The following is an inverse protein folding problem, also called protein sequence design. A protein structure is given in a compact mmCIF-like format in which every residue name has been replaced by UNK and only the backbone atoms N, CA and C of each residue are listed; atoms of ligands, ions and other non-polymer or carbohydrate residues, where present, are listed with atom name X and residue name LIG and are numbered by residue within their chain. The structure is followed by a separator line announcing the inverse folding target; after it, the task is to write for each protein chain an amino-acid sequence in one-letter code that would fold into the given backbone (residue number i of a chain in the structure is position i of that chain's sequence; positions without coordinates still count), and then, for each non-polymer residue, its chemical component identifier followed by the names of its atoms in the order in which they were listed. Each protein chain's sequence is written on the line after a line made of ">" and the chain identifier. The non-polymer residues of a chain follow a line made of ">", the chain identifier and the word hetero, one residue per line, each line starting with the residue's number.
data_IF_254917874220
#
_entry.id   IF_254917874220
#
_cell.length_a   1.000
_cell.length_b   1.000
_cell.length_c   1.000
_cell.angle_alpha   90.00
_cell.angle_beta   90.00
_cell.angle_gamma   90.00
#
_symmetry.space_group_name_H-M   'P 1'
#
loop_
_entity.id
_entity.type
_entity.pdbx_description
1 polymer ?
#
# COMPACT_ATOMS: atom_id res chain seq x y z
N UNK A 1 -33.81 -53.89 -38.70
CA UNK A 1 -32.63 -53.50 -37.97
C UNK A 1 -32.28 -51.72 -37.95
N UNK A 2 -33.13 -51.18 -36.97
CA UNK A 2 -32.75 -49.75 -36.39
C UNK A 2 -32.08 -49.88 -34.78
N UNK A 3 -31.21 -50.52 -34.98
CA UNK A 3 -30.41 -50.25 -33.82
C UNK A 3 -28.86 -49.89 -33.65
N UNK A 4 -28.88 -48.45 -33.04
CA UNK A 4 -27.25 -47.64 -33.05
C UNK A 4 -27.49 -45.55 -32.83
N UNK A 5 -28.51 -45.70 -31.79
CA UNK A 5 -28.77 -44.19 -32.03
C UNK A 5 -28.64 -43.83 -30.53
N UNK A 6 -27.98 -44.51 -29.50
CA UNK A 6 -28.22 -43.90 -27.82
C UNK A 6 -27.26 -44.35 -27.08
N UNK A 7 -25.99 -43.76 -27.26
CA UNK A 7 -25.25 -43.65 -25.93
C UNK A 7 -24.29 -42.34 -26.09
N UNK A 8 -24.18 -41.30 -26.86
CA UNK A 8 -24.04 -40.16 -26.17
C UNK A 8 -24.36 -38.95 -25.18
N UNK A 9 -25.46 -39.34 -24.89
CA UNK A 9 -26.16 -37.92 -24.18
C UNK A 9 -25.85 -37.65 -22.60
N UNK A 10 -25.20 -38.38 -21.79
CA UNK A 10 -24.39 -38.10 -20.76
C UNK A 10 -23.25 -36.76 -20.77
N UNK A 11 -21.94 -37.34 -21.56
CA UNK A 11 -21.20 -36.15 -21.67
C UNK A 11 -21.51 -34.87 -22.14
N UNK A 12 -22.16 -34.74 -22.66
CA UNK A 12 -23.30 -33.45 -23.95
C UNK A 12 -23.90 -32.58 -22.74
N UNK A 13 -24.91 -33.81 -22.04
CA UNK A 13 -25.84 -33.03 -21.04
C UNK A 13 -24.79 -32.31 -19.68
N UNK A 14 -23.50 -33.34 -18.90
CA UNK A 14 -22.44 -32.34 -18.10
C UNK A 14 -22.14 -31.53 -18.57
N UNK A 15 -21.60 -31.46 -20.14
CA UNK A 15 -21.31 -29.80 -20.05
C UNK A 15 -21.71 -28.81 -20.62
N UNK A 16 -23.55 -28.94 -21.12
CA UNK A 16 -23.82 -28.35 -21.20
C UNK A 16 -24.81 -27.64 -19.53
N UNK A 17 -24.46 -28.42 -18.32
CA UNK A 17 -25.01 -28.04 -17.01
C UNK A 17 -23.76 -27.46 -17.11
N UNK A 18 -22.64 -27.75 -16.85
CA UNK A 18 -21.33 -26.90 -16.65
C UNK A 18 -21.00 -25.66 -17.37
N UNK A 19 -21.36 -25.41 -18.75
CA UNK A 19 -21.72 -24.38 -19.15
C UNK A 19 -22.74 -23.14 -18.58
N UNK A 20 -23.85 -24.05 -17.92
CA UNK A 20 -24.74 -23.05 -17.25
C UNK A 20 -23.97 -22.13 -16.16
N UNK A 21 -23.37 -23.44 -15.17
CA UNK A 21 -23.09 -22.79 -14.11
C UNK A 21 -21.71 -22.05 -14.41
N UNK A 22 -20.97 -22.39 -15.47
CA UNK A 22 -19.38 -21.28 -15.37
C UNK A 22 -20.30 -19.94 -16.23
N UNK A 23 -21.19 -20.02 -17.11
CA UNK A 23 -21.75 -18.34 -17.13
C UNK A 23 -22.05 -17.79 -15.98
N UNK A 24 -22.98 -18.62 -15.26
CA UNK A 24 -23.25 -17.72 -14.04
C UNK A 24 -22.18 -17.44 -13.14
N UNK A 25 -21.20 -17.87 -13.58
CA UNK A 25 -19.47 -17.74 -12.44
C UNK A 25 -19.28 -16.36 -12.92
N UNK A 26 -18.84 -16.50 -14.27
CA UNK A 26 -18.83 -15.34 -14.85
C UNK A 26 -19.47 -14.31 -14.43
N UNK A 27 -20.73 -13.94 -14.81
CA UNK A 27 -21.78 -12.92 -14.75
C UNK A 27 -21.46 -12.77 -13.14
N UNK A 28 -21.46 -13.50 -12.14
CA UNK A 28 -21.08 -13.20 -11.05
C UNK A 28 -19.87 -12.76 -10.51
N UNK A 29 -18.74 -13.34 -11.41
CA UNK A 29 -17.42 -12.05 -11.30
C UNK A 29 -17.50 -11.08 -12.26
N UNK A 30 -18.00 -10.70 -12.72
CA UNK A 30 -17.75 -9.57 -13.48
C UNK A 30 -18.62 -8.65 -13.03
N UNK A 31 -19.78 -8.83 -11.81
CA UNK A 31 -20.38 -8.39 -11.30
C UNK A 31 -19.44 -7.69 -9.60
N UNK A 32 -18.62 -8.75 -9.19
CA UNK A 32 -18.22 -8.64 -8.07
C UNK A 32 -16.63 -7.93 -8.28
N UNK A 33 -15.76 -8.21 -9.14
CA UNK A 33 -14.51 -8.34 -9.73
C UNK A 33 -14.43 -6.96 -10.47
N UNK A 34 -15.50 -6.43 -10.51
CA UNK A 34 -15.42 -4.82 -11.23
C UNK A 34 -14.07 -3.94 -10.77
N UNK A 35 -14.12 -3.81 -9.48
CA UNK A 35 -13.06 -2.66 -8.89
C UNK A 35 -11.56 -3.34 -8.93
N UNK A 36 -11.23 -4.48 -9.15
CA UNK A 36 -9.91 -5.51 -8.95
C UNK A 36 -8.83 -5.07 -10.46
N UNK A 37 -8.24 -4.02 -10.00
CA UNK A 37 -7.32 -3.18 -11.37
C UNK A 37 -6.29 -4.92 -11.87
N UNK A 38 -6.43 -5.69 -11.31
CA UNK A 38 -5.89 -7.07 -12.04
C UNK A 38 -7.17 -8.26 -12.68
N UNK A 39 -8.11 -7.91 -12.60
CA UNK A 39 -8.83 -8.60 -13.37
C UNK A 39 -9.65 -8.07 -14.56
N UNK A 40 -9.55 -8.85 -15.58
CA UNK A 40 -10.21 -8.86 -16.67
C UNK A 40 -11.46 -8.39 -16.64
N UNK A 41 -12.59 -8.04 -15.69
CA UNK A 41 -13.79 -7.62 -15.21
C UNK A 41 -13.37 -6.51 -14.89
N UNK A 42 -12.28 -5.71 -14.87
CA UNK A 42 -12.24 -4.61 -14.14
C UNK A 42 -12.89 -3.33 -15.09
N UNK A 43 -13.35 -2.52 -14.61
CA UNK A 43 -14.27 -1.35 -14.98
C UNK A 43 -14.14 0.05 -14.68
N UNK A 44 -12.76 0.19 -15.37
CA UNK A 44 -11.98 1.79 -14.53
C UNK A 44 -13.00 2.54 -13.99
N UNK A 45 -13.85 3.18 -15.39
CA UNK A 45 -15.43 4.32 -15.26
C UNK A 45 -16.06 3.79 -13.97
N UNK A 46 -16.31 3.00 -13.57
CA UNK A 46 -16.97 2.75 -12.35
C UNK A 46 -16.70 2.41 -11.30
N UNK A 47 -15.39 1.64 -11.40
CA UNK A 47 -14.20 1.44 -10.19
C UNK A 47 -13.60 3.18 -9.72
N UNK A 48 -13.15 4.20 -10.69
CA UNK A 48 -12.83 5.42 -10.35
C UNK A 48 -13.63 6.57 -9.57
N UNK A 49 -14.79 5.64 -9.59
CA UNK A 49 -15.73 6.75 -8.95
C UNK A 49 -14.87 7.61 -6.74
N UNK A 50 -14.61 8.13 -7.03
CA UNK A 50 -13.83 9.06 -5.43
C UNK A 50 -14.69 9.40 -4.64
N UNK A 51 -15.49 8.77 -4.33
CA UNK A 51 -16.55 8.99 -3.71
C UNK A 51 -15.73 9.59 -1.99
N UNK A 52 -14.56 8.78 -1.71
CA UNK A 52 -14.45 8.93 -0.04
C UNK A 52 -13.38 10.13 -0.10
N UNK A 53 -12.21 9.48 -1.20
CA UNK A 53 -11.15 10.33 -1.33
C UNK A 53 -11.72 11.97 -1.26
N UNK A 54 -13.01 12.16 -2.42
CA UNK A 54 -13.48 13.09 -2.52
C UNK A 54 -13.74 14.13 -1.20
N UNK A 55 -14.88 13.32 -0.07
CA UNK A 55 -14.77 13.92 1.31
C UNK A 55 -14.11 14.33 1.91
N UNK A 56 -13.13 13.11 1.88
CA UNK A 56 -12.05 13.43 2.69
C UNK A 56 -11.16 14.88 2.68
N UNK A 57 -10.88 15.16 0.82
CA UNK A 57 -10.36 15.92 0.52
C UNK A 57 -11.43 17.46 0.78
N UNK A 58 -12.55 17.47 0.87
CA UNK A 58 -13.72 18.44 1.35
C UNK A 58 -13.26 18.69 2.57
N UNK A 59 -13.52 17.13 3.55
CA UNK A 59 -12.93 17.78 5.14
C UNK A 59 -11.67 17.97 5.74
N UNK A 60 -10.79 17.92 4.85
CA UNK A 60 -9.00 18.62 4.98
C UNK A 60 -9.39 19.94 4.74
N UNK A 61 -9.58 20.47 3.38
CA UNK A 61 -9.31 21.94 2.93
C UNK A 61 -10.29 22.81 3.45
N UNK A 62 -11.52 22.01 4.61
CA UNK A 62 -12.27 22.83 5.44
C UNK A 62 -11.70 23.02 6.82
N UNK A 63 -10.77 22.21 7.42
CA UNK A 63 -9.74 22.29 8.45
C UNK A 63 -9.12 23.12 7.93
N UNK A 64 -8.10 22.95 6.98
CA UNK A 64 -6.88 23.89 6.69
C UNK A 64 -7.29 25.36 6.78
N UNK A 65 -8.86 25.52 6.06
CA UNK A 65 -9.29 27.35 6.45
C UNK A 65 -9.53 27.53 7.31
N UNK A 66 -9.94 26.42 8.26
CA UNK A 66 -10.08 27.17 9.48
C UNK A 66 -8.91 27.54 10.40
N UNK A 67 -7.70 26.39 10.07
CA UNK A 67 -6.71 26.66 10.54
C UNK A 67 -5.97 27.59 10.34
N UNK A 68 -6.08 28.57 9.20
CA UNK A 68 -5.76 29.77 9.16
C UNK A 68 -6.12 30.67 9.65
N UNK A 69 -7.54 30.59 9.89
CA UNK A 69 -7.93 31.64 11.23
C UNK A 69 -7.88 31.45 12.23
N UNK A 70 -7.86 30.01 13.11
CA UNK A 70 -7.61 29.62 14.36
C UNK A 70 -6.26 28.42 14.32
N UNK A 71 -5.35 28.67 14.97
CA UNK A 71 -4.06 27.89 15.12
C UNK A 71 -4.42 26.43 15.85
N UNK A 72 -4.72 25.09 15.16
CA UNK A 72 -5.46 24.07 16.03
C UNK A 72 -4.25 23.88 17.38
N UNK A 73 -4.20 23.27 17.92
CA UNK A 73 -3.65 22.56 18.60
C UNK A 73 -2.23 21.88 17.75
N UNK A 74 -1.35 22.20 18.84
CA UNK A 74 0.00 21.57 17.98
C UNK A 74 0.67 20.70 18.91
N UNK A 75 1.84 19.83 18.64
CA UNK A 75 2.45 18.95 19.57
C UNK A 75 2.68 20.05 20.53
N UNK A 76 2.91 19.04 21.98
CA UNK A 76 3.28 19.74 22.71
C UNK A 76 2.99 18.35 24.17
N UNK A 77 4.12 18.60 25.15
CA UNK A 77 3.82 18.01 26.67
C UNK A 77 2.34 17.80 27.19
N UNK A 78 1.68 16.49 27.20
CA UNK A 78 0.10 16.07 27.44
C UNK A 78 0.42 16.66 28.88
N UNK A 79 0.92 16.65 29.88
CA UNK A 79 1.28 17.63 31.69
C UNK A 79 2.56 17.65 31.42
N UNK A 80 2.52 18.63 32.17
CA UNK A 80 3.82 19.55 33.43
C UNK A 80 5.08 19.47 32.77
N UNK A 81 5.82 20.48 32.99
CA UNK A 81 7.11 21.09 32.56
C UNK A 81 7.90 20.38 32.98
N UNK A 82 7.95 18.73 33.07
CA UNK A 82 9.13 18.04 33.69
C UNK A 82 9.59 16.90 33.04
N UNK A 83 8.42 16.41 31.81
CA UNK A 83 8.82 15.38 31.36
C UNK A 83 9.11 16.08 29.72
N UNK A 84 10.79 15.29 29.62
CA UNK A 84 11.21 15.03 27.90
C UNK A 84 10.41 14.01 27.17
N UNK A 85 9.31 14.26 27.00
CA UNK A 85 7.86 13.41 26.44
C UNK A 85 8.23 13.81 25.15
N UNK A 86 8.95 12.80 24.33
CA UNK A 86 8.93 12.69 22.85
C UNK A 86 7.31 12.34 22.26
N UNK A 87 7.78 12.57 21.15
CA UNK A 87 6.30 12.18 20.32
C UNK A 87 6.39 11.17 19.98
N UNK A 88 4.87 10.46 19.76
CA UNK A 88 4.74 8.77 19.30
C UNK A 88 5.02 8.45 17.41
N UNK A 89 4.80 10.13 17.14
CA UNK A 89 5.20 9.58 16.01
C UNK A 89 5.43 11.40 15.24
N UNK A 90 6.54 11.19 14.32
CA UNK A 90 6.70 12.14 13.12
C UNK A 90 5.95 12.01 11.98
N UNK A 91 6.08 13.02 11.33
CA UNK A 91 5.22 12.86 10.35
C UNK A 91 5.60 13.83 9.44
N UNK A 92 6.63 13.16 8.50
CA UNK A 92 7.58 14.16 7.37
C UNK A 92 6.94 14.19 5.74
N UNK A 93 6.68 15.24 5.70
CA UNK A 93 5.86 15.13 4.47
C UNK A 93 6.61 16.42 3.33
N UNK A 94 7.23 15.89 2.41
CA UNK A 94 7.69 16.72 0.97
C UNK A 94 6.96 16.87 0.18
N UNK A 95 7.05 18.62 -0.38
CA UNK A 95 6.40 18.80 -1.30
C UNK A 95 6.83 20.01 -2.16
N UNK A 96 6.77 19.02 -3.58
CA UNK A 96 7.05 20.26 -4.62
C UNK A 96 6.09 20.81 -5.12
N UNK A 97 6.73 21.95 -5.86
CA UNK A 97 6.02 22.86 -6.66
C UNK A 97 5.16 22.57 -8.16
N UNK A 98 3.66 22.56 -8.14
CA UNK A 98 3.44 21.45 -9.59
C UNK A 98 2.66 22.89 -10.08
N UNK A 99 2.95 24.30 -10.68
CA UNK A 99 2.41 25.03 -11.03
C UNK A 99 0.41 25.12 -11.26
N UNK A 100 -0.02 25.76 -10.24
CA UNK A 100 -1.40 25.74 -10.53
C UNK A 100 -1.92 24.52 -9.45
N UNK A 101 -1.26 23.70 -9.02
CA UNK A 101 -2.20 22.58 -7.84
C UNK A 101 -0.93 22.68 -7.06
N UNK A 102 -1.58 22.56 -5.28
CA UNK A 102 -2.02 22.17 -4.11
C UNK A 102 -2.13 21.17 -3.52
N UNK A 103 -1.24 19.92 -2.95
CA UNK A 103 -1.71 18.71 -2.66
C UNK A 103 -1.58 18.98 -1.55
N UNK A 104 -0.20 19.47 -1.18
CA UNK A 104 0.32 19.56 0.45
C UNK A 104 -1.11 20.01 1.03
N UNK A 105 -1.74 21.06 0.97
CA UNK A 105 -3.15 21.44 1.68
C UNK A 105 -3.91 20.56 1.99
N UNK A 106 -4.14 19.83 1.11
CA UNK A 106 -5.08 18.58 1.03
C UNK A 106 -4.62 17.34 2.07
N UNK A 107 -2.93 16.70 1.80
CA UNK A 107 -2.89 15.96 2.85
C UNK A 107 -2.79 16.52 4.06
N UNK A 108 -2.11 17.40 4.04
CA UNK A 108 -1.76 18.02 5.72
C UNK A 108 -2.93 18.19 6.12
N UNK A 109 -3.54 18.77 5.55
CA UNK A 109 -5.67 18.97 5.99
C UNK A 109 -6.53 17.45 6.98
N UNK A 110 -5.94 16.59 5.72
CA UNK A 110 -6.47 15.31 5.88
C UNK A 110 -5.64 14.18 7.20
N UNK A 111 -4.66 14.57 7.79
CA UNK A 111 -3.35 13.57 8.13
C UNK A 111 -3.94 14.67 9.76
N UNK A 112 -4.42 15.68 10.23
CA UNK A 112 -5.25 16.67 11.12
C UNK A 112 -6.37 16.50 11.36
N UNK A 113 -7.39 16.14 10.36
CA UNK A 113 -8.44 16.54 10.83
C UNK A 113 -9.03 15.17 10.90
N UNK A 114 -10.15 15.16 12.22
CA UNK A 114 -10.84 14.50 13.06
C UNK A 114 -9.49 13.97 14.39
N UNK A 115 -8.68 14.47 14.36
CA UNK A 115 -7.97 13.80 15.85
C UNK A 115 -8.71 15.53 16.51
N UNK A 116 -8.34 14.57 17.98
CA UNK A 116 -8.90 15.04 18.93
C UNK A 116 -7.30 16.16 19.29
N UNK A 117 -7.65 16.98 20.29
CA UNK A 117 -6.33 17.47 21.12
C UNK A 117 -5.43 16.87 21.65
N UNK A 118 -5.66 15.52 22.42
CA UNK A 118 -4.60 14.41 22.91
C UNK A 118 -4.00 13.82 22.09
N UNK A 119 -4.62 13.64 20.71
CA UNK A 119 -3.89 12.30 19.59
C UNK A 119 -3.20 13.74 19.04
N UNK A 120 -3.45 14.66 18.60
CA UNK A 120 -2.90 15.91 18.37
C UNK A 120 -1.35 16.14 18.84
N UNK A 121 -1.31 16.43 19.87
CA UNK A 121 0.26 16.01 21.20
C UNK A 121 0.75 15.49 20.95
N UNK A 122 0.57 14.01 20.28
CA UNK A 122 1.73 12.91 19.93
C UNK A 122 1.99 12.87 18.65
N UNK A 123 1.42 14.15 18.08
CA UNK A 123 1.73 14.00 16.54
C UNK A 123 2.74 15.00 16.27
N UNK A 124 4.06 14.88 15.73
CA UNK A 124 4.92 15.80 15.30
C UNK A 124 5.21 16.44 14.08
N UNK A 125 4.65 17.22 13.34
CA UNK A 125 4.47 17.41 11.94
C UNK A 125 5.58 17.99 11.26
N UNK A 126 6.50 17.88 10.44
CA UNK A 126 7.49 17.97 9.56
C UNK A 126 7.18 18.50 7.65
N UNK A 127 6.91 19.82 7.35
CA UNK A 127 6.70 20.07 6.23
C UNK A 127 7.74 20.78 5.37
N UNK A 128 8.27 20.00 4.75
CA UNK A 128 9.22 20.47 3.68
C UNK A 128 9.16 21.09 1.85
N UNK A 129 9.33 22.34 1.69
CA UNK A 129 9.03 22.38 1.00
C UNK A 129 10.24 22.20 0.15
N UNK A 130 10.22 21.46 -0.84
CA UNK A 130 11.75 21.07 -1.23
C UNK A 130 12.24 21.24 -2.42
N UNK A 131 12.63 22.97 -2.26
CA UNK A 131 13.19 23.98 -3.31
C UNK A 131 14.38 24.70 -2.48
N UNK A 132 15.64 25.01 -3.34
CA UNK A 132 16.56 26.14 -2.77
C UNK A 132 15.99 27.34 -2.06
N UNK A 133 14.99 28.11 -3.26
CA UNK A 133 14.19 28.78 -3.11
C UNK A 133 12.60 28.65 -2.55
N UNK A 134 12.38 28.40 -1.45
CA UNK A 134 10.71 27.73 -1.32
C UNK A 134 9.74 28.94 -1.30
N UNK A 135 10.33 30.20 -1.72
CA UNK A 135 8.96 30.91 -2.17
C UNK A 135 8.48 30.75 -3.86
N UNK A 136 9.54 29.67 -4.33
CA UNK A 136 8.44 29.11 -5.53
C UNK A 136 7.25 28.39 -5.19
N UNK A 137 7.51 27.99 -4.17
CA UNK A 137 6.17 26.74 -3.65
C UNK A 137 4.62 27.67 -3.88
N UNK A 138 3.80 26.98 -4.57
CA UNK A 138 2.37 27.77 -3.96
C UNK A 138 1.47 27.97 -2.11
N UNK A 139 2.17 27.14 -2.03
CA UNK A 139 1.87 27.05 -0.98
C UNK A 139 3.20 27.75 0.65
N UNK A 140 4.09 28.42 -0.26
CA UNK A 140 4.85 29.83 0.55
C UNK A 140 4.32 30.52 1.43
N UNK A 141 4.40 30.47 2.68
CA UNK A 141 4.01 31.61 3.76
C UNK A 141 2.37 31.55 4.11
N UNK A 142 2.15 30.53 3.16
CA UNK A 142 0.22 30.38 3.55
C UNK A 142 -0.08 30.39 5.22
N UNK A 143 -0.98 30.99 5.82
CA UNK A 143 -1.08 30.70 7.23
C UNK A 143 -1.65 29.30 8.06
N UNK A 144 -2.39 28.68 6.89
CA UNK A 144 -2.80 27.75 7.13
C UNK A 144 -1.83 26.60 7.57
N UNK A 145 -0.24 26.78 6.42
CA UNK A 145 0.90 25.77 6.73
C UNK A 145 1.50 26.10 8.28
N UNK A 146 1.64 27.64 8.24
CA UNK A 146 2.70 27.71 9.47
C UNK A 146 2.06 27.22 10.54
N UNK A 147 0.38 27.00 10.78
CA UNK A 147 -0.48 26.68 12.11
C UNK A 147 -0.54 25.45 12.18
N UNK A 148 -0.24 24.72 11.12
CA UNK A 148 -0.70 22.73 10.63
C UNK A 148 0.71 22.21 11.34
N UNK A 149 1.89 22.80 10.74
CA UNK A 149 3.23 22.29 10.70
C UNK A 149 3.60 22.74 12.01
N UNK A 150 4.38 21.91 12.63
CA UNK A 150 5.11 22.05 13.33
C UNK A 150 6.42 22.53 13.45
N UNK A 151 7.35 21.69 12.00
CA UNK A 151 8.46 22.21 12.02
C UNK A 151 8.37 22.78 10.04
N UNK A 152 9.15 23.65 9.45
CA UNK A 152 9.21 24.22 8.52
C UNK A 152 10.60 24.28 7.87
N UNK A 153 11.65 22.94 7.72
CA UNK A 153 12.44 23.13 7.53
C UNK A 153 13.21 23.45 6.16
N UNK A 154 14.88 24.21 6.07
CA UNK A 154 14.75 24.62 4.69
C UNK A 154 16.31 23.74 4.82
N UNK A 155 16.82 23.71 3.06
CA UNK A 155 18.21 23.11 3.38
C UNK A 155 19.21 23.60 4.13
N UNK A 156 20.52 23.38 4.23
CA UNK A 156 21.36 23.57 5.19
C UNK A 156 21.62 25.24 4.57
N UNK A 157 22.02 25.88 4.98
CA UNK A 157 22.60 27.40 4.35
C UNK A 157 23.81 27.56 4.40
N UNK A 158 24.31 26.69 5.75
CA UNK A 158 25.90 26.42 6.00
C UNK A 158 27.09 26.11 4.30
N UNK A 159 26.04 25.53 3.50
CA UNK A 159 26.89 24.92 2.45
C UNK A 159 26.67 25.14 1.16
N UNK A 160 27.04 26.37 0.64
CA UNK A 160 27.03 27.37 -0.68
C UNK A 160 26.99 25.88 -1.77
N UNK A 161 28.03 24.74 -1.73
CA UNK A 161 28.27 23.99 -2.99
C UNK A 161 26.97 22.97 -2.73
N UNK A 162 26.48 23.18 -1.34
CA UNK A 162 25.43 21.96 -1.63
C UNK A 162 24.14 22.21 -2.29
N UNK A 163 23.88 23.68 -1.75
CA UNK A 163 22.79 24.65 -2.63
C UNK A 163 23.09 25.00 -4.16
N UNK A 164 24.51 24.67 -4.76
CA UNK A 164 24.47 24.65 -6.02
C UNK A 164 24.16 23.62 -6.38
N UNK A 165 24.48 22.41 -5.97
CA UNK A 165 24.11 21.44 -6.54
C UNK A 165 22.83 21.01 -6.60
N UNK A 166 22.51 21.54 -5.03
CA UNK A 166 20.64 20.99 -5.68
C UNK A 166 19.88 22.32 -6.28
N UNK A 167 20.35 23.38 -6.61
CA UNK A 167 19.98 24.63 -7.68
C UNK A 167 20.24 23.27 -9.42
N UNK A 168 21.15 22.97 -9.27
CA UNK A 168 21.56 22.42 -10.78
C UNK A 168 20.37 21.09 -10.79
N UNK A 169 20.36 20.13 -9.73
CA UNK A 169 19.62 19.03 -9.42
C UNK A 169 18.06 19.74 -9.99
N UNK A 170 17.52 20.56 -9.34
CA UNK A 170 16.23 21.15 -9.36
C UNK A 170 15.60 20.99 -10.88
N UNK A 171 16.51 22.04 -11.64
CA UNK A 171 16.61 22.70 -13.25
C UNK A 171 16.94 21.64 -14.04
N UNK A 172 17.39 20.32 -14.02
CA UNK A 172 17.38 18.80 -14.60
C UNK A 172 16.14 17.61 -14.64
N UNK A 173 15.73 18.09 -15.75
CA UNK A 173 14.50 17.07 -15.73
C UNK A 173 14.86 15.59 -15.61
N UNK A 174 16.10 15.04 -15.67
CA UNK A 174 16.53 13.86 -15.69
C UNK A 174 16.41 12.88 -14.76
N UNK A 175 15.32 11.48 -15.15
CA UNK A 175 15.39 11.06 -14.07
C UNK A 175 16.42 10.60 -13.06
N UNK A 176 18.02 10.63 -13.33
CA UNK A 176 19.06 10.50 -12.25
C UNK A 176 18.94 11.50 -11.12
N UNK A 177 19.20 13.19 -12.09
CA UNK A 177 19.02 13.91 -10.86
C UNK A 177 17.83 13.89 -10.18
N UNK A 178 16.58 13.64 -10.27
CA UNK A 178 15.31 13.94 -9.23
C UNK A 178 15.58 12.89 -8.47
N UNK A 179 15.95 11.46 -9.25
CA UNK A 179 16.42 10.48 -8.27
C UNK A 179 17.37 10.79 -6.92
N UNK A 180 18.28 11.92 -7.55
CA UNK A 180 19.57 12.37 -6.42
C UNK A 180 19.12 12.89 -5.51
N UNK A 181 18.19 14.07 -6.11
CA UNK A 181 17.85 15.37 -5.36
C UNK A 181 16.72 14.65 -4.44
N UNK A 182 15.68 13.51 -4.91
CA UNK A 182 15.00 13.15 -3.94
C UNK A 182 15.59 12.08 -2.67
N UNK A 183 16.45 12.06 -2.69
CA UNK A 183 17.26 11.10 -1.49
C UNK A 183 17.67 12.18 -0.93
N UNK A 184 18.32 13.14 -1.14
CA UNK A 184 18.64 14.71 -0.21
C UNK A 184 17.48 15.51 -0.04
N UNK A 185 15.86 15.08 -0.21
CA UNK A 185 14.99 15.75 0.31
C UNK A 185 14.36 15.01 1.54
N UNK A 186 15.09 13.80 1.22
CA UNK A 186 14.16 12.44 2.29
C UNK A 186 15.08 12.76 3.55
N UNK A 187 16.38 13.12 3.57
CA UNK A 187 17.55 13.34 4.22
C UNK A 187 16.93 14.25 5.49
N UNK A 188 17.03 15.80 4.80
CA UNK A 188 16.32 16.60 5.20
C UNK A 188 15.37 16.44 5.90
N UNK A 189 13.64 15.98 5.75
CA UNK A 189 12.91 15.38 6.57
C UNK A 189 13.27 14.50 7.84
N UNK A 190 13.85 13.50 7.25
CA UNK A 190 14.17 12.58 8.21
C UNK A 190 15.25 13.33 9.48
N UNK A 191 16.19 13.91 9.01
CA UNK A 191 16.70 14.62 9.84
C UNK A 191 16.24 15.45 11.00
N UNK A 192 15.32 16.55 10.33
CA UNK A 192 14.16 17.19 11.51
C UNK A 192 13.30 16.20 12.41
N UNK A 193 13.08 15.18 11.81
CA UNK A 193 12.27 14.47 12.67
C UNK A 193 13.23 13.46 13.70
N UNK A 194 14.62 12.88 13.40
CA UNK A 194 15.57 12.77 14.31
C UNK A 194 15.86 13.39 15.48
N UNK A 195 15.58 14.62 15.29
CA UNK A 195 15.74 15.98 16.46
C UNK A 195 15.15 15.81 17.15
N UNK A 196 13.86 15.69 17.55
CA UNK A 196 12.85 15.17 18.02
C UNK A 196 12.63 13.83 18.44
N UNK A 197 13.02 12.75 18.41
CA UNK A 197 13.63 11.61 18.95
C UNK A 197 12.03 11.10 19.16
N UNK A 198 11.30 11.01 18.14
CA UNK A 198 9.74 10.07 18.07
C UNK A 198 10.23 8.63 18.45
N UNK A 199 8.72 8.19 18.55
CA UNK A 199 9.17 6.40 18.75
C UNK A 199 8.95 6.14 17.43
N UNK A 200 8.39 6.67 16.35
CA UNK A 200 8.31 6.26 15.38
C UNK A 200 8.22 7.51 14.21
N UNK A 201 9.03 7.39 13.05
CA UNK A 201 8.87 8.52 11.57
C UNK A 201 8.17 7.80 10.54
N UNK A 202 6.75 8.61 10.36
CA UNK A 202 6.28 8.19 8.99
C UNK A 202 6.45 9.35 7.81
N UNK A 203 6.86 9.02 7.04
CA UNK A 203 7.56 9.82 5.23
C UNK A 203 6.19 9.38 4.55
N UNK A 204 5.60 10.56 3.65
CA UNK A 204 4.65 10.84 3.24
C UNK A 204 5.07 12.07 2.35
N UNK A 205 4.30 11.30 0.93
CA UNK A 205 4.41 12.56 -0.48
C UNK A 205 3.27 13.68 0.25
N UNK A 206 3.34 14.58 -0.69
CA UNK A 206 2.25 15.37 -0.38
C UNK A 206 0.81 15.60 -1.15
N UNK A 207 0.93 14.64 -2.06
CA UNK A 207 -0.43 14.01 -2.47
C UNK A 207 -1.50 12.38 -2.51
N UNK A 208 -1.45 12.66 -0.93
CA UNK A 208 -1.96 11.46 -0.45
C UNK A 208 -3.09 12.06 0.19
N UNK A 209 -4.31 11.24 0.83
CA UNK A 209 -5.45 11.64 1.51
C UNK A 209 -5.30 10.45 2.28
N UNK A 210 -5.74 10.88 4.15
CA UNK A 210 -5.75 9.88 5.25
C UNK A 210 -7.09 9.66 5.70
N UNK A 211 -7.02 8.56 5.82
CA UNK A 211 -8.48 8.03 6.22
C UNK A 211 -8.83 8.28 7.40
N UNK A 212 -10.14 8.38 7.79
CA UNK A 212 -10.69 8.96 8.89
C UNK A 212 -10.49 8.04 10.15
N UNK A 213 -9.99 8.33 11.17
CA UNK A 213 -9.22 7.73 12.30
C UNK A 213 -8.04 6.87 12.01
N UNK A 214 -6.96 7.10 10.80
CA UNK A 214 -5.87 6.90 10.35
C UNK A 214 -5.18 6.20 11.77
N UNK A 215 -5.26 7.42 12.70
CA UNK A 215 -3.84 7.23 13.59
C UNK A 215 -4.24 6.16 14.94
N UNK A 216 -5.21 5.86 15.37
CA UNK A 216 -5.76 4.79 16.05
C UNK A 216 -5.35 3.45 15.41
N UNK A 217 -6.15 3.26 14.28
CA UNK A 217 -5.23 2.52 12.97
C UNK A 217 -4.14 2.27 13.45
N UNK A 218 -3.06 3.02 12.87
CA UNK A 218 -1.65 2.87 12.42
C UNK A 218 -1.18 2.04 13.98
N UNK A 219 -1.49 2.76 15.21
CA UNK A 219 -1.01 2.80 16.68
C UNK A 219 -1.28 0.66 16.80
N UNK A 220 -2.46 0.82 16.43
CA UNK A 220 -2.63 -0.69 16.46
C UNK A 220 -1.56 -1.77 15.10
N UNK A 221 -1.54 -0.92 14.05
CA UNK A 221 -0.94 -1.66 13.30
C UNK A 221 0.68 -2.31 13.71
N UNK A 222 1.08 -1.03 14.43
CA UNK A 222 2.77 -0.89 14.41
C UNK A 222 2.98 -1.54 15.49
N UNK A 223 2.01 -1.63 16.59
CA UNK A 223 2.16 -3.39 17.92
C UNK A 223 1.58 -4.47 17.06
N UNK A 224 1.01 -4.78 16.41
CA UNK A 224 0.84 -6.19 15.55
C UNK A 224 2.13 -5.97 14.91
N UNK A 225 2.63 -5.40 14.31
CA UNK A 225 3.91 -5.58 13.69
C UNK A 225 5.18 -5.61 14.15
N UNK A 226 5.27 -4.98 15.36
CA UNK A 226 6.34 -5.94 16.43
C UNK A 226 6.35 -6.57 16.93
N UNK A 227 4.80 -7.27 17.75
CA UNK A 227 4.50 -8.80 17.88
C UNK A 227 4.75 -9.71 16.73
N UNK A 228 4.49 -9.16 15.70
CA UNK A 228 4.78 -10.29 14.38
C UNK A 228 6.55 -10.82 14.08
N UNK A 229 7.12 -9.24 14.47
CA UNK A 229 8.54 -9.26 14.40
C UNK A 229 9.20 -9.99 15.47
N UNK A 230 8.64 -9.68 16.32
CA UNK A 230 9.15 -10.70 17.36
C UNK A 230 9.01 -11.99 17.42
N UNK A 231 7.66 -12.33 17.28
CA UNK A 231 7.55 -14.34 17.03
C UNK A 231 8.15 -14.64 15.53
N UNK A 232 8.72 -14.05 14.93
CA UNK A 232 10.13 -14.10 13.39
C UNK A 232 11.48 -13.84 13.85
N UNK A 233 11.68 -13.87 15.80
CA UNK A 233 12.98 -13.80 16.37
C UNK A 233 13.37 -12.30 15.73
N UNK A 234 13.05 -11.34 15.57
CA UNK A 234 13.58 -9.97 15.40
C UNK A 234 13.14 -9.18 16.70
N UNK A 235 13.86 -7.73 16.88
CA UNK A 235 13.78 -7.43 18.08
C UNK A 235 12.91 -5.83 17.15
N UNK A 236 12.76 -5.68 15.86
CA UNK A 236 12.21 -4.54 15.24
C UNK A 236 11.85 -5.48 13.94
N UNK A 237 11.60 -4.31 13.54
CA UNK A 237 11.58 -4.66 11.69
C UNK A 237 11.75 -2.98 11.01
N UNK A 238 11.69 -3.14 9.50
CA UNK A 238 12.24 -2.11 8.96
C UNK A 238 11.55 -1.15 9.00
N UNK A 239 10.46 -1.10 8.44
CA UNK A 239 8.99 -0.66 8.11
C UNK A 239 7.90 -0.82 8.15
N UNK A 240 6.84 -0.10 8.67
CA UNK A 240 4.87 -0.80 8.22
C UNK A 240 5.00 0.07 6.48
N UNK A 241 4.36 -0.38 5.44
CA UNK A 241 3.49 0.49 4.67
C UNK A 241 2.18 0.09 5.30
N UNK A 242 1.68 1.77 4.91
CA UNK A 242 0.36 2.47 5.08
C UNK A 242 -0.23 2.47 4.01
N UNK A 243 0.52 2.01 2.62
CA UNK A 243 0.12 2.37 1.55
C UNK A 243 0.87 1.24 1.05
N UNK A 244 -0.20 0.92 -0.35
CA UNK A 244 0.82 0.29 -1.45
C UNK A 244 -0.14 0.25 -2.83
N UNK A 245 0.04 0.09 -4.19
CA UNK A 245 -0.51 -0.13 -5.51
C UNK A 245 -1.42 -1.50 -5.32
N UNK A 246 -2.14 -1.67 -5.65
CA UNK A 246 -3.44 -2.54 -5.40
C UNK A 246 -3.36 -3.22 -6.68
N UNK A 247 -2.38 -2.38 -7.86
CA UNK A 247 -2.48 -3.07 -9.40
C UNK A 247 -1.08 -3.99 -9.48
N UNK A 248 -0.53 -3.95 -8.68
CA UNK A 248 0.99 -4.42 -8.51
C UNK A 248 0.84 -6.23 -8.02
N UNK A 249 0.03 -5.97 -7.53
CA UNK A 249 -0.89 -7.60 -6.44
C UNK A 249 -1.56 -8.52 -7.79
N UNK A 250 -1.03 -8.42 -8.51
CA UNK A 250 -1.76 -9.17 -9.56
C UNK A 250 -1.13 -11.06 -9.59
N UNK A 251 -1.87 -11.29 -10.60
CA UNK A 251 -0.61 -12.83 -11.35
C UNK A 251 0.63 -12.16 -11.65
N UNK A 252 1.63 -12.59 -10.81
CA UNK A 252 3.03 -11.89 -11.27
C UNK A 252 3.14 -13.08 -11.69
N UNK A 253 4.80 -12.74 -12.60
CA UNK A 253 5.64 -13.63 -13.65
C UNK A 253 6.31 -14.40 -13.01
N UNK A 254 6.69 -13.78 -11.77
CA UNK A 254 7.73 -14.09 -10.94
C UNK A 254 7.54 -15.79 -10.36
N UNK A 255 5.70 -15.71 -10.19
CA UNK A 255 5.51 -17.00 -9.20
C UNK A 255 4.75 -17.89 -10.54
N UNK A 256 4.92 -17.70 -11.36
CA UNK A 256 4.33 -18.85 -12.34
C UNK A 256 4.88 -20.58 -12.50
N UNK A 257 5.49 -20.34 -11.74
CA UNK A 257 5.97 -21.98 -10.99
C UNK A 257 5.21 -22.68 -9.93
N UNK A 258 4.57 -21.55 -8.96
CA UNK A 258 3.71 -21.90 -7.74
C UNK A 258 2.10 -22.09 -8.66
N UNK A 259 1.95 -21.08 -9.40
CA UNK A 259 0.62 -21.08 -10.46
C UNK A 259 0.48 -22.39 -11.04
N UNK A 260 1.83 -22.80 -11.99
CA UNK A 260 1.94 -23.87 -12.39
C UNK A 260 1.50 -25.26 -12.03
N UNK A 261 2.36 -25.22 -10.42
CA UNK A 261 2.02 -26.56 -9.59
C UNK A 261 0.83 -26.72 -9.40
N UNK A 262 0.30 -25.40 -8.34
CA UNK A 262 -1.13 -25.33 -8.01
C UNK A 262 -1.99 -25.85 -9.25
N UNK A 263 -2.00 -25.47 -10.13
CA UNK A 263 -3.17 -25.97 -10.92
C UNK A 263 -2.75 -27.38 -11.58
N UNK A 264 -1.75 -27.49 -11.64
CA UNK A 264 -1.31 -29.38 -11.78
C UNK A 264 -1.94 -29.96 -10.48
N UNK A 265 -1.39 -29.87 -9.48
CA UNK A 265 -2.04 -30.41 -7.85
C UNK A 265 -3.53 -30.36 -8.02
N UNK A 266 -4.53 -29.73 -8.43
CA UNK A 266 -5.61 -29.75 -8.45
C UNK A 266 -6.43 -30.61 -9.53
N UNK A 267 -5.51 -30.47 -10.68
CA UNK A 267 -5.50 -31.35 -11.79
C UNK A 267 -5.66 -32.62 -11.50
N UNK A 268 -4.21 -33.11 -10.78
CA UNK A 268 -3.80 -34.00 -10.28
C UNK A 268 -5.24 -35.05 -8.89
N UNK A 269 -5.58 -33.85 -8.08
CA UNK A 269 -6.55 -34.36 -7.60
C UNK A 269 -7.78 -34.74 -7.89
N UNK A 270 -8.01 -34.05 -9.09
CA UNK A 270 -9.16 -34.63 -9.98
C UNK A 270 -9.09 -36.20 -10.36
N UNK A 271 -8.31 -36.40 -10.94
CA UNK A 271 -7.73 -37.30 -11.41
C UNK A 271 -7.52 -38.73 -10.50
N UNK A 272 -7.22 -38.33 -8.95
CA UNK A 272 -7.10 -39.41 -8.13
C UNK A 272 -8.51 -39.36 -7.96
N UNK A 273 -9.46 -38.29 -7.67
CA UNK A 273 -10.67 -38.57 -7.36
C UNK A 273 -11.75 -39.56 -8.37
N UNK A 274 -11.53 -39.16 -9.68
CA UNK A 274 -11.95 -39.73 -10.56
C UNK A 274 -11.68 -41.22 -10.55
N UNK A 275 -9.93 -41.55 -10.38
CA UNK A 275 -9.43 -42.60 -9.82
C UNK A 275 -10.81 -43.56 -8.89
N UNK A 276 -10.74 -43.32 -8.01
CA UNK A 276 -11.41 -43.28 -6.93
C UNK A 276 -12.75 -44.11 -6.91
N UNK A 277 -13.39 -43.57 -7.55
CA UNK A 277 -14.82 -42.94 -7.39
C UNK A 277 -14.94 -44.32 -8.79
N UNK A 278 -13.96 -44.58 -10.03
CA UNK A 278 -14.26 -45.69 -10.97
C UNK A 278 -14.17 -46.60 -10.93
N UNK A 279 -13.16 -47.31 -9.52
CA UNK A 279 -12.82 -48.34 -8.91
C UNK A 279 -13.91 -48.98 -8.31
N UNK A 280 -13.86 -50.43 -8.72
CA UNK A 280 -14.94 -51.08 -8.35
C UNK A 280 -15.31 -51.14 -7.20
N UNK A 281 -14.36 -51.50 -6.02
CA UNK A 281 -14.14 -51.85 -4.79
C UNK A 281 -14.08 -50.72 -3.74
N UNK A 282 -14.62 -49.68 -4.44
CA UNK A 282 -14.71 -48.29 -3.92
C UNK A 282 -16.01 -48.33 -2.89
N UNK A 283 -15.55 -48.11 -1.54
CA UNK A 283 -16.74 -47.69 -0.60
C UNK A 283 -17.66 -46.43 -0.76
N UNK A 284 -16.76 -45.30 -1.90
CA UNK A 284 -17.35 -44.19 -1.62
C UNK A 284 -18.22 -44.59 -3.10
N UNK A 285 -18.47 -45.30 -3.89
CA UNK A 285 -18.31 -44.96 -5.57
C UNK A 285 -20.16 -45.80 -5.77
N UNK A 286 -21.01 -45.52 -5.89
CA UNK A 286 -22.62 -45.95 -6.38
C UNK A 286 -22.27 -46.17 -8.33
N UNK A 287 -23.00 -47.94 -8.12
CA UNK A 287 -23.09 -48.53 -9.78
C UNK A 287 -23.64 -47.15 -10.98
N UNK A 288 -24.21 -46.33 -10.43
CA UNK A 288 -24.54 -45.13 -11.21
C UNK A 288 -23.31 -43.90 -11.24
N UNK A 289 -22.69 -43.44 -10.56
CA UNK A 289 -21.13 -42.90 -10.26
C UNK A 289 -20.12 -43.40 -11.57
N UNK A 290 -20.40 -44.80 -11.19
CA UNK A 290 -19.35 -45.87 -12.09
C UNK A 290 -19.56 -45.57 -13.83
N UNK A 291 -21.00 -45.50 -13.89
CA UNK A 291 -21.39 -45.56 -15.32
C UNK A 291 -21.11 -44.12 -15.88
N UNK A 292 -21.26 -42.73 -15.03
CA UNK A 292 -20.68 -41.63 -15.60
C UNK A 292 -18.81 -41.39 -15.68
N UNK A 293 -18.60 -42.11 -15.11
CA UNK A 293 -16.85 -41.85 -14.97
C UNK A 293 -15.77 -43.21 -16.58
N UNK A 294 -16.67 -42.14 -17.22
CA UNK A 294 -16.00 -42.85 -18.57
C UNK A 294 -14.58 -42.03 -19.01
N UNK A 295 -13.76 -42.77 -20.04
CA UNK A 295 -12.74 -41.60 -20.56
C UNK A 295 -13.43 -40.87 -21.27
N UNK A 296 -14.07 -40.60 -21.86
CA UNK A 296 -14.43 -39.35 -22.79
C UNK A 296 -15.10 -38.71 -21.31
N UNK A 297 -15.71 -38.38 -20.60
CA UNK A 297 -15.93 -37.55 -19.28
C UNK A 297 -14.98 -37.28 -18.23
N UNK A 298 -13.84 -37.98 -18.14
CA UNK A 298 -12.70 -37.77 -18.05
C UNK A 298 -11.62 -36.77 -18.25
N UNK A 299 -11.95 -36.79 -20.14
CA UNK A 299 -10.99 -36.05 -21.03
C UNK A 299 -12.02 -34.64 -20.91
N UNK A 300 -13.13 -35.07 -21.05
CA UNK A 300 -14.28 -33.08 -20.79
C UNK A 300 -14.12 -32.89 -19.71
N UNK A 301 -13.72 -33.40 -18.50
CA UNK A 301 -13.73 -32.36 -17.32
C UNK A 301 -12.14 -32.26 -16.76
N UNK A 302 -11.56 -33.06 -17.17
CA UNK A 302 -9.79 -32.30 -16.76
C UNK A 302 -9.17 -31.97 -17.96
N UNK A 303 -9.65 -32.24 -19.29
CA UNK A 303 -9.40 -31.36 -20.53
C UNK A 303 -9.52 -30.28 -20.73
N UNK A 304 -11.08 -30.01 -20.51
CA UNK A 304 -11.64 -28.61 -21.10
C UNK A 304 -12.31 -27.98 -19.94
N UNK A 305 -13.54 -28.71 -18.70
CA UNK A 305 -14.20 -27.81 -17.45
C UNK A 305 -13.20 -27.33 -16.87
N UNK A 306 -12.32 -27.93 -16.47
CA UNK A 306 -11.21 -27.72 -15.30
C UNK A 306 -10.10 -26.45 -15.40
N UNK A 307 -9.53 -26.58 -16.85
CA UNK A 307 -9.06 -25.39 -17.66
C UNK A 307 -9.82 -24.68 -17.49
N UNK A 308 -11.15 -24.63 -18.45
CA UNK A 308 -11.82 -23.48 -18.31
C UNK A 308 -12.55 -22.75 -17.09
N UNK A 309 -12.32 -23.31 -15.80
CA UNK A 309 -12.49 -22.74 -14.86
C UNK A 309 -11.63 -21.89 -13.87
N UNK A 310 -10.49 -22.64 -14.10
CA UNK A 310 -8.81 -22.08 -14.26
C UNK A 310 -8.85 -20.58 -14.34
N UNK A 311 -9.12 -20.73 -15.86
CA UNK A 311 -8.85 -19.70 -16.87
C UNK A 311 -9.98 -18.61 -16.42
N UNK A 312 -11.32 -18.75 -16.07
CA UNK A 312 -12.06 -18.04 -15.23
C UNK A 312 -11.13 -17.22 -13.85
N UNK A 313 -10.73 -18.51 -13.19
CA UNK A 313 -10.15 -18.37 -11.79
C UNK A 313 -9.13 -16.75 -12.04
N UNK A 314 -8.15 -16.89 -12.94
CA UNK A 314 -7.34 -15.85 -13.73
C UNK A 314 -7.93 -14.91 -13.86
N UNK A 315 -8.86 -14.89 -15.04
CA UNK A 315 -9.59 -13.81 -15.40
C UNK A 315 -10.30 -13.03 -14.27
N UNK A 316 -10.51 -13.69 -13.17
CA UNK A 316 -11.27 -12.85 -12.01
C UNK A 316 -10.42 -11.96 -11.71
N UNK A 317 -9.00 -12.42 -11.12
CA UNK A 317 -7.89 -10.80 -10.90
C UNK A 317 -7.77 -11.72 -9.61
N UNK A 318 -6.27 -11.38 -9.11
CA UNK A 318 -6.27 -11.80 -7.59
C UNK A 318 -6.75 -11.43 -6.45
N UNK A 319 -6.49 -10.02 -6.35
CA UNK A 319 -7.34 -9.04 -5.76
C UNK A 319 -8.94 -9.54 -5.18
N UNK A 320 -9.45 -10.12 -6.20
CA UNK A 320 -10.94 -10.14 -6.13
C UNK A 320 -10.84 -12.32 -5.56
N UNK A 321 -10.15 -12.86 -6.03
CA UNK A 321 -9.92 -14.22 -5.67
C UNK A 321 -9.52 -14.62 -4.72
N UNK A 322 -7.97 -13.88 -3.85
CA UNK A 322 -7.51 -13.62 -2.95
C UNK A 322 -7.08 -12.69 -2.07
N UNK A 323 -8.23 -12.12 -1.92
CA UNK A 323 -7.92 -10.40 -1.28
C UNK A 323 -6.96 -10.32 -0.16
N UNK A 324 -5.89 -9.59 0.26
CA UNK A 324 -5.13 -9.92 1.25
C UNK A 324 -5.97 -9.99 2.58
N UNK A 325 -5.54 -10.34 3.61
CA UNK A 325 -6.33 -10.57 5.08
C UNK A 325 -6.52 -9.10 5.67
N UNK A 326 -7.49 -8.73 6.40
CA UNK A 326 -7.41 -7.50 7.50
C UNK A 326 -6.10 -7.88 8.18
N UNK A 327 -5.62 -7.13 8.77
CA UNK A 327 -4.30 -6.19 9.72
C UNK A 327 -2.97 -6.52 8.97
N UNK A 328 -1.99 -6.55 9.67
CA UNK A 328 -0.62 -6.45 9.26
C UNK A 328 -0.34 -7.71 8.71
N UNK A 329 0.80 -7.87 7.34
CA UNK A 329 1.21 -8.72 7.37
C UNK A 329 2.99 -8.30 6.16
N UNK A 330 2.89 -9.69 6.40
CA UNK A 330 4.56 -9.28 5.21
C UNK A 330 4.60 -8.87 3.96
N UNK A 331 5.22 -7.82 3.64
CA UNK A 331 5.33 -7.52 1.61
C UNK A 331 6.91 -7.08 2.03
N UNK A 332 7.32 -8.73 1.50
CA UNK A 332 8.57 -7.64 0.62
C UNK A 332 8.89 -8.05 -0.48
N UNK A 333 7.64 -8.18 -1.52
CA UNK A 333 7.40 -8.05 -3.01
C UNK A 333 6.65 -7.82 -3.28
N UNK A 334 6.43 -6.63 -4.76
CA UNK A 334 5.24 -6.28 -4.86
C UNK A 334 4.69 -5.22 -4.01
N UNK A 335 5.04 -4.47 -3.17
CA UNK A 335 4.75 -3.66 -2.70
C UNK A 335 5.66 -2.20 -3.49
N UNK A 336 4.73 -1.35 -3.83
CA UNK A 336 5.41 -0.22 -4.72
C UNK A 336 5.53 1.39 -3.93
N UNK A 337 5.96 1.72 -3.75
CA UNK A 337 6.04 3.22 -3.92
C UNK A 337 6.35 4.15 -1.92
N UNK A 338 6.68 5.29 -2.08
CA UNK A 338 7.34 5.53 -1.07
C UNK A 338 6.04 6.46 0.08
N UNK A 339 5.12 6.40 -0.80
CA UNK A 339 4.14 7.77 -0.42
C UNK A 339 3.36 7.17 1.05
N UNK A 340 3.47 6.50 2.02
CA UNK A 340 3.30 6.03 2.94
C UNK A 340 4.11 4.87 3.70
N UNK A 341 5.39 5.54 4.50
CA UNK A 341 5.95 4.40 5.17
C UNK A 341 6.12 4.60 6.61
N UNK A 342 6.18 3.95 7.39
CA UNK A 342 6.66 4.29 9.24
C UNK A 342 7.14 3.50 9.16
N UNK A 343 8.54 4.34 10.13
CA UNK A 343 9.91 3.65 10.13
C UNK A 343 9.85 3.62 11.83
N UNK A 344 10.51 2.58 12.67
CA UNK A 344 11.03 2.38 14.20
C UNK A 344 12.01 3.83 13.84
N UNK A 345 12.24 4.26 14.89
CA UNK A 345 13.15 5.83 15.18
C UNK A 345 14.60 4.90 14.88
N UNK A 346 14.79 3.73 15.85
CA UNK A 346 15.96 3.46 15.41
C UNK A 346 16.37 3.06 14.01
N UNK A 347 15.47 2.53 13.45
CA UNK A 347 15.76 2.24 11.78
C UNK A 347 16.54 3.72 11.17
N UNK A 348 15.67 4.67 11.50
CA UNK A 348 15.55 6.13 10.78
C UNK A 348 16.87 6.36 10.93
N UNK A 349 17.31 6.10 12.55
CA UNK A 349 18.45 6.86 12.60
C UNK A 349 20.15 5.86 12.60
N UNK A 350 20.00 4.70 12.77
CA UNK A 350 20.83 3.56 12.31
C UNK A 350 21.28 3.17 10.73
N UNK A 351 20.16 3.39 10.37
CA UNK A 351 20.39 2.60 8.77
C UNK A 351 19.74 4.18 7.81
N UNK A 352 18.51 4.50 7.41
CA UNK A 352 17.87 4.94 6.87
C UNK A 352 18.59 6.43 5.95
N UNK A 353 19.27 7.54 7.65
CA UNK A 353 19.36 8.32 7.43
C UNK A 353 20.89 8.03 6.84
N UNK A 354 21.97 7.25 7.64
CA UNK A 354 23.35 7.45 7.14
C UNK A 354 22.85 6.55 5.54
N UNK A 355 22.56 5.59 4.52
CA UNK A 355 22.33 5.36 3.94
C UNK A 355 22.02 6.53 2.75
N UNK A 356 21.02 7.66 3.02
CA UNK A 356 20.53 8.43 2.49
C UNK A 356 21.40 9.53 2.15
N UNK A 357 22.78 9.91 3.14
CA UNK A 357 23.62 10.62 3.46
C UNK A 357 24.19 10.09 2.54
N UNK A 358 25.23 9.11 2.63
CA UNK A 358 25.71 8.56 1.56
C UNK A 358 25.93 8.61 0.32
N UNK A 359 24.54 8.13 -0.01
CA UNK A 359 24.33 8.17 -1.53
C UNK A 359 24.09 9.07 -2.27
N UNK A 360 23.32 10.07 -1.37
CA UNK A 360 23.58 11.73 -1.70
C UNK A 360 24.44 12.13 -2.30
N UNK A 361 25.73 12.15 -1.67
CA UNK A 361 27.26 12.54 -2.02
C UNK A 361 28.27 11.67 -2.87
N UNK A 362 27.65 10.51 -2.84
CA UNK A 362 28.60 9.48 -3.68
C UNK A 362 28.93 10.12 -5.48
N UNK A 363 30.20 9.74 -5.70
CA UNK A 363 30.78 10.66 -6.74
C UNK A 363 30.07 9.93 -8.54
N UNK A 364 29.43 8.93 -8.42
CA UNK A 364 28.81 8.26 -9.25
C UNK A 364 27.65 8.91 -9.61
N UNK A 365 26.96 9.80 -8.24
CA UNK A 365 25.59 10.28 -8.55
C UNK A 365 25.14 9.71 -7.21
N UNK A 366 25.42 8.22 -6.57
CA UNK A 366 24.79 7.29 -5.71
C UNK A 366 23.37 6.75 -7.00
N UNK A 367 23.46 5.46 -6.39
CA UNK A 367 22.63 4.39 -7.90
C UNK A 367 21.30 5.71 -7.80
N UNK A 368 21.39 5.54 -9.60
CA UNK A 368 20.43 6.24 -10.08
C UNK A 368 19.00 5.92 -10.15
N UNK A 369 18.66 5.34 -8.63
CA UNK A 369 16.94 4.95 -9.03
C UNK A 369 16.60 6.18 -7.30
N UNK A 370 14.99 5.72 -7.68
CA UNK A 370 14.29 6.68 -6.82
C UNK A 370 14.24 6.29 -5.17
N UNK A 371 13.82 6.92 -4.45
CA UNK A 371 14.05 6.76 -3.10
C UNK A 371 13.12 5.20 -2.31
N UNK A 372 12.41 4.83 -3.19
CA UNK A 372 11.63 3.73 -2.43
C UNK A 372 12.24 2.67 -3.08
N UNK A 373 12.84 2.47 -4.59
CA UNK A 373 13.58 1.19 -5.36
C UNK A 373 14.98 0.88 -4.36
N UNK A 374 16.07 2.45 -4.15
CA UNK A 374 16.90 2.27 -3.15
C UNK A 374 16.75 1.71 -1.96
N UNK A 375 15.47 2.24 -1.38
CA UNK A 375 15.20 1.40 -0.32
C UNK A 375 15.04 -0.11 -0.12
N UNK A 376 14.44 -0.73 -1.35
CA UNK A 376 14.42 -1.90 -1.47
C UNK A 376 15.12 -2.50 -1.40
N UNK A 377 16.52 -2.35 -2.60
CA UNK A 377 17.14 -2.91 -2.68
C UNK A 377 18.43 -2.91 -1.48
N UNK A 378 18.32 -1.97 -0.66
CA UNK A 378 19.24 -2.13 0.62
C UNK A 378 18.63 -2.98 1.67
N UNK A 379 17.35 -3.47 1.21
CA UNK A 379 16.56 -4.31 2.27
C UNK A 379 16.64 -5.30 2.11
N UNK A 380 16.36 -5.37 0.65
CA UNK A 380 17.33 -7.04 -0.36
C UNK A 380 18.32 -7.82 0.09
N UNK A 381 19.14 -6.73 -0.03
CA UNK A 381 20.72 -7.06 0.48
C UNK A 381 21.10 -7.38 1.51
N UNK A 382 20.31 -6.79 2.82
CA UNK A 382 20.37 -7.26 4.44
C UNK A 382 19.94 -8.72 4.39
N UNK A 383 19.05 -9.70 3.62
CA UNK A 383 18.52 -11.02 3.34
C UNK A 383 19.88 -11.85 2.90
N UNK A 384 20.42 -11.35 1.54
CA UNK A 384 21.80 -11.81 1.52
C UNK A 384 22.69 -12.43 1.81
N UNK A 385 23.11 -11.44 2.47
CA UNK A 385 24.62 -11.51 3.62
C UNK A 385 24.44 -12.76 4.89
N UNK A 386 22.81 -13.11 5.25
CA UNK A 386 22.40 -13.66 5.92
C UNK A 386 22.42 -15.20 5.67
N UNK A 387 22.18 -15.60 4.17
CA UNK A 387 22.17 -17.03 3.72
C UNK A 387 20.36 -17.58 4.26
N UNK A 388 19.99 -18.41 4.15
CA UNK A 388 19.04 -19.66 4.15
C UNK A 388 18.65 -19.83 5.44
N UNK A 389 19.73 -19.97 6.21
CA UNK A 389 19.82 -20.72 7.67
C UNK A 389 20.02 -19.79 8.59
N UNK A 390 20.32 -18.87 8.26
CA UNK A 390 20.25 -18.22 9.74
C UNK A 390 19.28 -17.55 10.65
N UNK A 391 18.32 -17.55 10.99
CA UNK A 391 17.47 -16.71 11.90
C UNK A 391 17.88 -15.92 12.82
N UNK A 392 18.63 -15.13 11.77
CA UNK A 392 20.00 -14.20 12.79
C UNK A 392 18.79 -12.70 12.85
N UNK A 393 18.68 -11.96 13.65
CA UNK A 393 18.56 -10.38 14.73
C UNK A 393 18.50 -9.66 13.65
N UNK A 394 18.79 -9.60 12.32
CA UNK A 394 19.20 -8.64 11.22
C UNK A 394 18.32 -8.52 9.64
N UNK A 395 17.24 -9.50 9.76
CA UNK A 395 16.15 -8.99 8.44
C UNK A 395 15.69 -7.75 8.56
N UNK A 396 15.76 -7.01 7.23
CA UNK A 396 14.86 -5.79 6.96
C UNK A 396 13.40 -6.38 6.66
N UNK A 397 12.77 -6.53 8.02
CA UNK A 397 11.35 -6.91 8.21
C UNK A 397 10.16 -5.72 7.24
N UNK A 398 9.58 -6.20 6.53
CA UNK A 398 8.81 -5.04 5.68
C UNK A 398 7.21 -5.67 5.50
N UNK A 399 6.23 -4.77 6.81
CA UNK A 399 5.56 -5.20 6.67
C UNK A 399 3.90 -4.24 6.16
N UNK A 400 3.20 -4.51 5.97
CA UNK A 400 1.57 -3.86 5.38
C UNK A 400 0.56 -4.18 5.70
N UNK A 401 -0.44 -2.92 6.41
CA UNK A 401 -1.63 -2.71 6.99
C UNK A 401 -2.44 -3.06 5.85
N UNK A 402 -2.89 -4.10 5.88
CA UNK A 402 -4.68 -4.04 4.73
C UNK A 402 -6.14 -3.59 6.16
N UNK A 403 -6.87 -3.11 5.88
CA UNK A 403 -7.23 -2.32 4.13
C UNK A 403 -5.93 -0.67 4.54
N UNK A 404 -5.46 -0.27 3.43
CA UNK A 404 -4.74 0.90 3.56
C UNK A 404 -4.86 2.13 4.19
N UNK A 405 -4.45 3.11 5.01
CA UNK A 405 -4.70 3.96 5.57
C UNK A 405 -4.89 5.50 5.13
N UNK A 406 -3.69 5.29 3.82
CA UNK A 406 -3.90 6.43 2.78
C UNK A 406 -4.24 6.15 1.62
N UNK A 407 -4.68 7.14 0.77
CA UNK A 407 -5.00 6.67 -0.93
C UNK A 407 -4.18 8.05 -1.69
N UNK A 408 -2.93 7.79 -2.00
CA UNK A 408 -2.67 8.49 -3.28
C UNK A 408 -3.95 9.40 -4.29
N UNK A 409 -3.71 10.47 -4.31
CA UNK A 409 -5.19 11.34 -5.09
C UNK A 409 -4.15 12.25 -6.01
N UNK A 410 -3.01 12.04 -6.57
CA UNK A 410 -2.50 12.63 -7.27
C UNK A 410 -2.36 12.63 -8.55
N UNK A 411 -2.70 13.49 -9.57
CA UNK A 411 -2.58 13.02 -11.25
C UNK A 411 -1.81 13.86 -11.89
N UNK A 412 -1.37 14.83 -11.33
CA UNK A 412 -0.42 15.61 -11.88
C UNK A 412 1.12 15.22 -11.37
N UNK A 413 2.46 14.61 -12.00
CA UNK A 413 3.45 14.66 -11.21
C UNK A 413 4.46 16.07 -11.87
N UNK A 414 5.25 16.41 -10.83
CA UNK A 414 6.02 17.32 -10.69
C UNK A 414 7.12 17.55 -12.28
N UNK A 415 6.83 16.33 -12.81
CA UNK A 415 7.98 16.23 -14.06
C UNK A 415 7.38 15.79 -15.34
N UNK A 416 6.30 16.10 -15.35
CA UNK A 416 5.52 15.93 -16.81
C UNK A 416 6.07 14.30 -17.17
N UNK A 417 6.45 13.73 -16.59
CA UNK A 417 6.78 11.86 -17.16
C UNK A 417 4.55 11.62 -16.79
N UNK A 418 3.85 11.86 -17.05
CA UNK A 418 2.75 10.81 -17.54
C UNK A 418 2.25 10.05 -18.48
N UNK A 419 4.02 9.61 -18.76
CA UNK A 419 3.90 8.73 -20.08
C UNK A 419 4.70 7.70 -20.25
N UNK A 420 4.38 6.61 -19.16
CA UNK A 420 5.24 5.53 -18.84
C UNK A 420 3.86 4.51 -19.61
N UNK A 421 3.87 4.11 -20.45
CA UNK A 421 3.23 2.93 -21.00
C UNK A 421 2.11 1.87 -20.55
N UNK A 422 1.58 2.44 -19.63
CA UNK A 422 0.26 1.72 -19.00
C UNK A 422 -0.81 2.28 -19.09
N UNK A 423 -0.96 3.21 -19.69
CA UNK A 423 -1.87 4.14 -19.29
C UNK A 423 -1.96 5.33 -18.51
N UNK A 424 -2.26 6.03 -18.90
CA UNK A 424 -2.30 7.98 -18.26
C UNK A 424 -2.81 7.90 -17.12
N UNK A 425 -1.93 7.80 -15.99
CA UNK A 425 -2.34 8.29 -14.32
C UNK A 425 -3.32 9.60 -14.79
N UNK A 426 -4.35 9.58 -15.02
CA UNK A 426 -5.65 11.19 -15.02
C UNK A 426 -5.40 11.24 -13.60
N UNK A 427 -5.68 12.46 -12.85
CA UNK A 427 -5.98 13.02 -11.49
C UNK A 427 -6.89 12.18 -11.07
N UNK A 428 -7.76 11.07 -11.48
CA UNK A 428 -8.93 10.19 -10.78
C UNK A 428 -8.41 8.52 -10.89
N UNK A 429 -7.17 8.26 -11.30
CA UNK A 429 -6.47 7.31 -10.48
C UNK A 429 -6.14 6.52 -9.50
N UNK A 430 -7.01 6.09 -8.73
CA UNK A 430 -6.74 5.26 -7.15
C UNK A 430 -5.96 4.28 -7.68
N UNK A 431 -4.92 4.29 -6.24
CA UNK A 431 -3.75 3.00 -6.26
C UNK A 431 -4.57 2.02 -5.33
N UNK A 432 -5.39 2.30 -4.69
CA UNK A 432 -6.72 1.08 -3.80
C UNK A 432 -7.98 1.71 -3.79
N UNK A 433 -8.68 0.66 -5.13
CA UNK A 433 -9.71 0.52 -5.45
C UNK A 433 -10.96 0.76 -4.24
N UNK A 434 -10.28 0.13 -3.28
CA UNK A 434 -11.04 -0.66 -2.22
C UNK A 434 -11.40 0.26 -0.85
N UNK A 435 -10.06 1.56 -0.79
CA UNK A 435 -10.45 2.74 -0.37
C UNK A 435 -11.64 3.49 -0.32
N UNK A 436 -12.49 3.57 -1.90
CA UNK A 436 -13.11 4.37 -2.38
C UNK A 436 -14.49 3.88 -1.09
N UNK A 437 -14.63 2.58 -1.06
CA UNK A 437 -15.79 1.62 -0.19
C UNK A 437 -15.90 2.40 1.56
N UNK A 438 -14.81 2.87 1.74
CA UNK A 438 -15.50 3.36 3.19
C UNK A 438 -16.06 4.16 3.75
N UNK A 439 -17.35 3.88 4.35
CA UNK A 439 -18.02 4.83 5.14
C UNK A 439 -17.64 5.32 6.61
N UNK A 440 -17.16 7.32 5.83
CA UNK A 440 -17.19 7.59 7.00
C UNK A 440 -18.09 7.65 8.28
N UNK A 441 -19.52 7.31 8.34
CA UNK A 441 -20.39 7.44 9.54
C UNK A 441 -19.79 6.31 10.54
N UNK A 442 -19.55 4.95 9.91
CA UNK A 442 -18.64 4.24 10.11
C UNK A 442 -17.34 4.57 11.14
N UNK A 443 -16.26 4.96 9.92
CA UNK A 443 -15.24 5.45 10.38
C UNK A 443 -15.37 6.29 11.76
N UNK A 444 -16.14 7.42 12.35
CA UNK A 444 -16.02 8.39 13.07
C UNK A 444 -16.51 7.75 14.08
N UNK A 445 -17.74 6.89 14.00
CA UNK A 445 -17.87 6.06 15.14
C UNK A 445 -17.03 4.98 16.34
N UNK A 446 -16.53 4.16 14.95
CA UNK A 446 -15.02 3.68 15.85
C UNK A 446 -13.89 4.29 16.17
N UNK A 447 -13.70 5.67 15.46
CA UNK A 447 -12.90 6.51 16.15
C UNK A 447 -13.03 6.68 17.82
N UNK A 448 -14.56 7.37 17.73
CA UNK A 448 -14.97 7.83 18.98
C UNK A 448 -14.68 6.81 19.81
N UNK A 449 -15.21 5.70 19.84
CA UNK A 449 -15.33 4.39 20.41
C UNK A 449 -13.80 4.19 21.15
N UNK A 450 -12.94 4.16 20.17
CA UNK A 450 -11.57 3.97 20.89
C UNK A 450 -10.95 5.02 22.02
N UNK A 451 -11.32 6.29 21.19
CA UNK A 451 -11.19 7.52 22.29
C UNK A 451 -11.63 7.44 23.56
N UNK A 452 -13.46 7.18 23.62
CA UNK A 452 -13.79 6.47 24.78
C UNK A 452 -13.29 5.36 25.54
N UNK A 453 -12.86 4.27 24.73
CA UNK A 453 -12.06 3.37 25.88
C UNK A 453 -10.36 3.93 25.94
N UNK A 454 -9.78 4.50 25.30
CA UNK A 454 -8.24 5.07 25.77
C UNK A 454 -8.59 6.38 27.20
N UNK A 455 -9.45 6.80 27.36
CA UNK A 455 -9.65 7.76 28.05
C UNK A 455 -10.39 6.80 29.57
N UNK A 456 -11.06 6.14 29.28
CA UNK A 456 -11.55 5.34 30.14
C UNK A 456 -10.57 4.53 30.86
N UNK A 457 -9.68 3.66 30.44
CA UNK A 457 -8.88 2.84 30.88
C UNK A 457 -7.79 3.83 31.54
N UNK A 458 -7.80 4.83 31.26
CA UNK A 458 -6.79 6.47 32.14
C UNK A 458 -7.58 6.67 33.12
N UNK A 459 -8.56 5.77 33.46
CA UNK A 459 -8.75 5.71 35.05
C UNK A 459 -9.35 4.43 35.94
N UNK A 460 -8.66 3.77 35.73
CA UNK A 460 -8.46 2.20 37.03
C UNK A 460 -6.70 3.08 37.55
#
# INVERSE_FOLDING_TARGET
>A
MLVGGARTRGPVTLFLAFLALWTAAALYLRAACFRDPTSYFFRPEEARVLSYSAYRKGQARKFADNAALNAPVKYGPLHDEDSTAHPDLCVAIGSVSRHGFSYLKDTLGSILEGLDDSERRRIYVVAFLAHTNQSVHEDYGQPWLQNMADSLPQYPAGDPALLKMLAELENDSSYPAHARKQKIDYSVLLDACAQVSPAYTMTIEDDVIALDGWFHRLLAALGSAKRKAGELGQDSFFYLRIFYDGRLLGWNSEEWLTYLVTCASVVLAELVILGLLSHPRSPVSSAAVRKLVTPATVLLVCGVCTPMSMGLYFLAGRDCMLPRRPGVELMHKYGCCAQGLVFPQEQVTRHLLPMYNASAFAEDGGHAVAVDTFMEDWANAQVDDAGEEHKGNNRALRFAVTPVLIQHVGGKSSHGVGDQQGGKLTDDTPFDYKFELNDPVQLAREHQQWLEEELGTGRT
#
